data_IF_623190433881
#
_entry.id   IF_623190433881
#
_cell.length_a   1.000
_cell.length_b   1.000
_cell.length_c   1.000
_cell.angle_alpha   90.00
_cell.angle_beta   90.00
_cell.angle_gamma   90.00
#
_symmetry.space_group_name_H-M   'P 1'
#
loop_
_entity.id
_entity.type
_entity.pdbx_description
1 polymer ?
#
# COMPACT_ATOMS: atom_id res chain seq x y z
N UNK A 1 31.30 -7.00 8.53
CA UNK A 1 30.62 -5.70 8.43
C UNK A 1 29.10 -6.41 9.01
N UNK A 2 28.43 -5.91 10.04
CA UNK A 2 27.15 -5.90 9.79
C UNK A 2 26.64 -4.32 9.74
N UNK A 3 25.85 -4.09 8.67
CA UNK A 3 25.09 -3.26 8.63
C UNK A 3 24.27 -3.40 9.48
N UNK A 4 23.90 -1.84 10.34
CA UNK A 4 23.76 -1.41 11.77
C UNK A 4 22.22 -1.46 10.39
N UNK A 5 21.06 -2.54 10.46
CA UNK A 5 19.38 -1.78 9.78
C UNK A 5 19.13 -0.39 10.66
N UNK A 6 18.96 0.48 10.30
CA UNK A 6 18.17 1.85 10.61
C UNK A 6 16.77 1.38 10.71
N UNK A 7 16.16 1.25 11.86
CA UNK A 7 14.65 0.98 11.56
C UNK A 7 14.09 2.16 11.02
N UNK A 8 13.25 2.13 10.58
CA UNK A 8 12.76 3.32 9.66
C UNK A 8 10.99 3.43 10.88
N UNK A 9 11.14 4.42 11.37
CA UNK A 9 9.91 5.38 12.02
C UNK A 9 8.80 5.81 11.12
N UNK A 10 7.59 5.51 11.54
CA UNK A 10 6.35 6.29 10.68
C UNK A 10 5.58 7.70 12.21
N UNK A 11 5.16 8.26 12.19
CA UNK A 11 4.62 8.46 10.20
C UNK A 11 6.19 9.38 9.55
N UNK A 12 6.25 8.71 7.80
CA UNK A 12 7.11 9.37 7.40
C UNK A 12 6.95 10.87 6.32
N UNK A 13 7.92 11.53 6.41
CA UNK A 13 7.29 13.05 5.51
C UNK A 13 7.85 12.88 4.30
N UNK A 14 7.70 12.43 3.30
CA UNK A 14 7.97 12.62 2.17
C UNK A 14 7.76 14.10 1.17
N UNK A 15 9.15 14.91 0.90
CA UNK A 15 8.89 15.87 -0.43
C UNK A 15 9.30 15.56 -1.44
N UNK A 16 8.49 16.06 -2.39
CA UNK A 16 8.72 16.48 -4.07
C UNK A 16 7.91 17.28 -4.76
N UNK A 17 8.00 17.60 -6.15
CA UNK A 17 8.26 18.55 -6.73
C UNK A 17 6.71 18.36 -6.26
N UNK A 18 5.43 17.78 -6.32
CA UNK A 18 4.37 18.24 -6.25
C UNK A 18 3.54 18.24 -4.72
N UNK A 19 4.50 18.32 -3.91
CA UNK A 19 4.24 18.83 -2.36
C UNK A 19 4.90 17.77 -1.72
N UNK A 20 4.26 17.97 -0.20
CA UNK A 20 4.51 17.10 1.02
C UNK A 20 3.66 15.86 0.93
N UNK A 21 3.80 14.88 1.38
CA UNK A 21 2.87 13.85 1.81
C UNK A 21 3.33 13.30 3.16
N UNK A 22 2.38 12.79 3.83
CA UNK A 22 2.55 11.99 5.37
C UNK A 22 2.33 10.64 4.74
N UNK A 23 3.25 9.50 5.60
CA UNK A 23 3.13 8.22 5.19
C UNK A 23 2.81 7.34 6.30
N UNK A 24 1.94 6.68 6.58
CA UNK A 24 2.11 5.88 7.90
C UNK A 24 1.72 4.83 7.72
N UNK A 25 2.04 3.65 8.54
CA UNK A 25 1.98 2.53 8.62
C UNK A 25 1.30 2.06 9.58
N UNK A 26 0.05 1.35 9.18
CA UNK A 26 -1.16 0.99 9.36
C UNK A 26 -1.50 -0.75 9.25
N UNK A 27 -2.46 -1.34 10.41
CA UNK A 27 -2.79 -2.36 10.24
C UNK A 27 -3.26 -2.84 8.83
N UNK A 28 -2.83 -4.07 8.31
CA UNK A 28 -3.84 -4.59 6.66
C UNK A 28 -5.50 -4.22 6.70
N UNK A 29 -6.00 -4.89 8.09
CA UNK A 29 -7.27 -4.43 8.51
C UNK A 29 -7.91 -3.31 8.54
N UNK A 30 -7.01 -1.94 8.25
CA UNK A 30 -7.55 -0.89 8.82
C UNK A 30 -8.75 -0.46 7.69
N UNK A 31 -9.90 0.11 8.61
CA UNK A 31 -11.19 0.25 7.24
C UNK A 31 -10.85 1.38 6.51
N UNK A 32 -10.16 2.25 6.59
CA UNK A 32 -9.88 3.20 5.46
C UNK A 32 -9.22 2.90 4.54
N UNK A 33 -8.19 1.93 5.04
CA UNK A 33 -7.09 0.78 3.80
C UNK A 33 -7.76 0.45 3.33
N UNK A 34 -9.14 -0.58 3.83
CA UNK A 34 -9.83 -1.34 3.01
C UNK A 34 -10.99 -0.58 1.73
N UNK A 35 -11.18 0.07 2.12
CA UNK A 35 -12.88 1.16 1.73
C UNK A 35 -11.22 1.87 0.19
N UNK A 36 -10.10 2.16 0.30
CA UNK A 36 -9.46 2.55 -0.77
C UNK A 36 -9.21 1.42 -1.79
N UNK A 37 -8.47 -0.17 -1.27
CA UNK A 37 -8.50 -1.00 -1.77
C UNK A 37 -9.81 -1.53 -2.70
N UNK A 38 -10.96 -1.58 -2.33
CA UNK A 38 -12.02 -1.79 -2.68
C UNK A 38 -12.82 -0.64 -3.46
N UNK A 39 -12.34 0.83 -3.52
CA UNK A 39 -12.60 1.47 -4.54
C UNK A 39 -11.06 1.32 -6.02
N UNK A 40 -10.17 0.92 -5.17
CA UNK A 40 -9.01 0.48 -6.82
C UNK A 40 -9.75 -0.78 -7.81
N UNK A 41 -10.00 -1.49 -6.27
CA UNK A 41 -10.89 -2.65 -6.90
C UNK A 41 -11.92 -2.68 -8.04
N UNK A 42 -12.43 -1.25 -8.09
CA UNK A 42 -13.63 -1.07 -8.63
C UNK A 42 -12.80 -0.71 -9.76
N UNK A 43 -11.90 0.52 -9.72
CA UNK A 43 -11.83 1.20 -10.79
C UNK A 43 -11.22 -0.24 -11.73
N UNK A 44 -9.80 -0.83 -11.30
CA UNK A 44 -9.18 -1.64 -11.81
C UNK A 44 -9.69 -2.84 -12.91
N UNK A 45 -11.06 -3.15 -12.17
CA UNK A 45 -12.35 -3.82 -12.77
C UNK A 45 -13.40 -3.08 -14.08
N UNK A 46 -13.45 -2.31 -13.59
CA UNK A 46 -14.11 -1.35 -15.02
C UNK A 46 -13.03 -0.85 -15.77
N UNK A 47 -11.68 -1.07 -15.92
CA UNK A 47 -10.75 -0.43 -16.63
C UNK A 47 -10.79 -1.76 -17.92
N UNK A 48 -10.50 -2.66 -16.97
CA UNK A 48 -9.88 -4.09 -17.82
C UNK A 48 -10.76 -5.37 -17.70
N UNK A 49 -12.03 -5.33 -17.22
CA UNK A 49 -12.71 -6.34 -17.46
C UNK A 49 -12.58 -7.28 -16.49
N UNK A 50 -11.69 -7.76 -15.94
CA UNK A 50 -10.75 -8.63 -15.08
C UNK A 50 -11.13 -8.46 -13.59
N UNK A 51 -11.89 -9.35 -12.84
CA UNK A 51 -11.92 -8.17 -11.64
C UNK A 51 -10.44 -9.38 -10.53
N UNK A 52 -9.94 -8.77 -9.50
CA UNK A 52 -8.74 -9.12 -8.60
C UNK A 52 -8.47 -10.49 -8.33
N UNK A 53 -10.10 -11.32 -7.69
CA UNK A 53 -10.07 -12.55 -7.62
C UNK A 53 -9.59 -13.70 -8.53
N UNK A 54 -9.27 -13.07 -9.98
CA UNK A 54 -8.77 -13.85 -11.19
C UNK A 54 -7.07 -13.55 -11.39
N UNK A 55 -6.68 -13.14 -10.14
CA UNK A 55 -4.67 -12.63 -10.26
C UNK A 55 -4.24 -14.06 -10.13
N UNK A 56 -3.43 -14.46 -10.54
CA UNK A 56 -2.44 -16.13 -10.55
C UNK A 56 -2.32 -15.36 -9.07
N UNK A 57 -2.38 -16.52 -8.03
CA UNK A 57 -1.12 -16.42 -7.00
C UNK A 57 -2.57 -16.38 -5.86
N UNK A 58 -1.89 -16.19 -4.25
CA UNK A 58 -2.28 -16.59 -3.03
C UNK A 58 -2.81 -14.66 -3.06
N UNK A 59 -3.77 -14.96 -2.48
CA UNK A 59 -4.67 -13.04 -2.34
C UNK A 59 -4.07 -12.14 -1.22
N UNK A 60 -3.21 -11.50 -1.31
CA UNK A 60 -2.82 -10.60 -0.29
C UNK A 60 -3.94 -10.51 1.03
N UNK A 61 -3.52 -11.21 1.97
CA UNK A 61 -3.75 -11.00 3.75
C UNK A 61 -3.35 -10.42 4.79
N UNK A 62 -3.87 -10.42 5.90
CA UNK A 62 -2.67 -9.64 7.13
C UNK A 62 -1.88 -10.64 7.65
N UNK A 63 -1.68 -12.17 7.22
CA UNK A 63 -0.99 -13.27 7.05
C UNK A 63 0.19 -12.62 6.44
N UNK A 64 0.04 -12.61 5.28
CA UNK A 64 1.43 -12.39 4.00
C UNK A 64 1.84 -10.87 3.98
N UNK A 65 1.18 -9.84 3.92
CA UNK A 65 1.60 -8.72 4.04
C UNK A 65 2.22 -8.41 4.93
N UNK A 66 3.64 -7.80 4.27
CA UNK A 66 4.88 -7.36 5.29
C UNK A 66 4.60 -6.09 6.07
N UNK A 67 4.17 -5.18 5.16
CA UNK A 67 4.35 -3.62 5.42
C UNK A 67 2.64 -3.10 4.58
N UNK A 68 1.98 -2.33 4.93
CA UNK A 68 0.58 -1.59 4.40
C UNK A 68 0.87 -0.21 4.95
N UNK A 69 0.93 0.76 3.97
CA UNK A 69 0.53 1.88 4.49
C UNK A 69 -0.62 2.91 3.80
N UNK A 70 -0.49 4.20 4.40
CA UNK A 70 -1.32 5.47 3.56
C UNK A 70 -0.62 6.01 3.65
N UNK A 71 -1.17 7.17 2.41
CA UNK A 71 -0.96 8.17 1.95
C UNK A 71 -1.84 9.83 2.39
N UNK A 72 -1.57 10.74 3.30
CA UNK A 72 -1.94 12.05 3.65
C UNK A 72 -1.07 13.12 2.88
N UNK A 73 -2.26 13.57 1.97
CA UNK A 73 -1.97 14.99 1.49
C UNK A 73 -1.58 15.76 2.75
N UNK A 74 -0.60 16.70 2.71
CA UNK A 74 -0.17 18.07 3.59
C UNK A 74 -1.79 18.36 4.28
N UNK A 75 -1.39 18.32 5.81
CA UNK A 75 -2.11 19.02 6.84
C UNK A 75 -3.60 18.48 6.47
N UNK A 76 -4.04 17.27 6.15
CA UNK A 76 -4.87 16.47 6.18
C UNK A 76 -4.94 15.20 6.92
N UNK A 77 -6.25 14.68 7.27
CA UNK A 77 -6.39 13.31 7.99
C UNK A 77 -7.34 12.30 6.88
N UNK A 78 -7.57 12.68 5.96
CA UNK A 78 -7.92 12.26 4.81
C UNK A 78 -6.95 11.25 4.15
N UNK A 79 -7.23 10.10 4.05
CA UNK A 79 -5.77 9.25 2.89
C UNK A 79 -6.69 9.38 1.60
N UNK A 80 -5.48 9.94 0.95
CA UNK A 80 -5.86 9.94 -0.62
C UNK A 80 -4.93 8.83 -1.75
N UNK A 81 -3.90 7.69 -0.69
CA UNK A 81 -3.81 6.41 -1.59
C UNK A 81 -3.26 5.33 -0.51
N UNK A 82 -3.14 4.39 -1.04
CA UNK A 82 -2.74 3.00 0.09
C UNK A 82 -1.82 2.36 -0.91
N UNK A 83 -1.04 1.47 -0.22
CA UNK A 83 0.13 0.56 -0.98
C UNK A 83 0.51 -0.18 0.30
N UNK A 84 1.02 -1.48 -0.36
CA UNK A 84 1.43 -2.59 0.18
C UNK A 84 2.56 -3.64 0.13
N UNK A 85 3.65 -3.74 0.85
CA UNK A 85 4.23 -4.85 0.33
C UNK A 85 4.25 -6.23 1.00
N UNK A 86 4.12 -7.19 0.35
CA UNK A 86 3.61 -8.30 0.77
C UNK A 86 4.79 -9.56 0.17
N UNK A 87 5.13 -10.18 1.51
CA UNK A 87 6.34 -11.48 1.34
C UNK A 87 5.79 -12.34 0.05
N UNK A 88 6.83 -13.00 -0.61
CA UNK A 88 6.63 -13.75 -1.52
C UNK A 88 7.54 -15.03 -0.79
N UNK A 89 7.74 -16.14 -1.52
CA UNK A 89 8.89 -17.06 -0.88
C UNK A 89 10.28 -16.79 -1.96
N UNK A 90 11.36 -17.39 -1.31
CA UNK A 90 12.62 -17.25 -1.68
C UNK A 90 13.30 -15.79 -1.91
N UNK A 91 13.06 -15.05 -0.62
CA UNK A 91 13.26 -14.05 -0.09
C UNK A 91 13.07 -12.94 -1.42
N UNK A 92 11.76 -12.84 -2.21
CA UNK A 92 10.97 -12.32 -2.75
C UNK A 92 10.55 -11.23 -2.03
N UNK A 93 9.55 -10.09 -2.67
CA UNK A 93 8.71 -9.51 -2.46
C UNK A 93 7.92 -8.53 -3.19
N UNK A 94 6.65 -8.53 -3.25
CA UNK A 94 5.60 -7.94 -4.20
C UNK A 94 5.39 -6.35 -3.48
N UNK A 95 5.42 -5.13 -4.10
CA UNK A 95 4.82 -4.10 -4.07
C UNK A 95 3.57 -3.90 -5.05
N UNK A 96 2.40 -3.32 -4.19
CA UNK A 96 1.22 -3.12 -4.45
C UNK A 96 0.91 -2.12 -4.51
N UNK A 97 0.65 -0.75 -5.25
CA UNK A 97 0.55 0.48 -5.32
C UNK A 97 -0.93 0.36 -6.25
N UNK A 98 -1.26 1.90 -6.11
CA UNK A 98 -2.69 2.40 -6.89
C UNK A 98 -2.07 2.30 -8.33
N UNK A 99 -2.78 1.88 -9.28
CA UNK A 99 -2.76 2.04 -10.58
C UNK A 99 -3.02 3.93 -10.84
N UNK A 100 -2.62 4.57 -11.14
CA UNK A 100 -2.72 6.04 -11.35
C UNK A 100 -4.13 6.33 -12.36
N UNK A 101 -4.93 6.78 -12.21
CA UNK A 101 -6.13 6.59 -13.00
C UNK A 101 -6.12 7.22 -14.27
#
# INVERSE_FOLDING_TARGET
MTEQQELVTFPLLVSSSSGIVRIEQVSWDNPVGQMLRDEQVAEISARFGTPPENAPGIPPSAENIALFLLAYPENTDEPVACGAIRHLDDGFMEASFPHPP
#
